data_IF_658527691732
#
_entry.id   IF_658527691732
#
_cell.length_a   1.000
_cell.length_b   1.000
_cell.length_c   1.000
_cell.angle_alpha   90.00
_cell.angle_beta   90.00
_cell.angle_gamma   90.00
#
_symmetry.space_group_name_H-M   'P 1'
#
loop_
_entity.id
_entity.type
_entity.pdbx_description
1 polymer ?
#
# COMPACT_ATOMS: atom_id res chain seq x y z
N UNK A 1 6.89 -15.39 19.19
CA UNK A 1 5.81 -15.80 19.16
C UNK A 1 5.00 -16.74 18.44
N UNK A 2 4.44 -18.11 19.21
CA UNK A 2 3.67 -19.14 18.29
C UNK A 2 2.47 -19.04 18.14
N UNK A 3 1.96 -19.47 17.29
CA UNK A 3 0.64 -18.83 17.18
C UNK A 3 -0.27 -20.09 16.52
N UNK A 4 -1.57 -20.34 16.71
CA UNK A 4 -1.93 -21.57 16.30
C UNK A 4 -3.87 -21.21 15.62
N UNK A 5 -3.91 -20.80 14.35
CA UNK A 5 -4.90 -20.57 13.89
C UNK A 5 -6.15 -21.72 13.88
N UNK A 6 -6.89 -21.47 14.59
CA UNK A 6 -7.66 -22.59 14.30
C UNK A 6 -9.66 -22.72 13.62
N UNK A 7 -10.02 -24.01 14.05
CA UNK A 7 -11.72 -23.41 13.03
C UNK A 7 -11.96 -22.61 12.13
N UNK A 8 -11.33 -22.97 11.18
CA UNK A 8 -11.81 -21.98 10.07
C UNK A 8 -11.38 -22.45 8.98
N UNK A 9 -11.44 -21.88 7.37
CA UNK A 9 -11.48 -22.29 6.34
C UNK A 9 -10.54 -21.73 5.53
N UNK A 10 -9.20 -22.35 5.09
CA UNK A 10 -8.14 -21.63 4.94
C UNK A 10 -8.36 -22.10 2.98
N UNK A 11 -8.18 -20.75 2.52
CA UNK A 11 -7.73 -20.15 1.47
C UNK A 11 -6.42 -19.87 1.09
N UNK A 12 -5.90 -20.73 -0.02
CA UNK A 12 -4.18 -20.90 -0.45
C UNK A 12 -4.33 -19.53 -1.06
N UNK A 13 -4.79 -18.78 -1.83
CA UNK A 13 -4.44 -17.66 -2.85
C UNK A 13 -4.04 -18.68 -3.94
N UNK A 14 -4.16 -20.11 -4.28
CA UNK A 14 -3.48 -20.75 -5.69
C UNK A 14 -4.86 -20.18 -6.63
N UNK A 15 -4.51 -20.43 -8.25
CA UNK A 15 -5.78 -20.35 -9.11
C UNK A 15 -7.01 -20.90 -9.14
N UNK A 16 -7.03 -21.92 -8.45
CA UNK A 16 -8.06 -23.14 -7.86
C UNK A 16 -9.06 -22.86 -6.74
N UNK A 17 -8.44 -22.07 -5.76
CA UNK A 17 -8.42 -21.39 -4.46
C UNK A 17 -9.71 -22.56 -3.56
N UNK A 18 -9.04 -23.63 -3.53
CA UNK A 18 -10.34 -24.78 -3.00
C UNK A 18 -10.27 -24.44 -1.56
N UNK A 19 -11.02 -24.39 -0.94
CA UNK A 19 -11.65 -24.52 0.55
C UNK A 19 -10.87 -25.47 1.39
N UNK A 20 -9.89 -25.33 2.67
CA UNK A 20 -9.60 -26.43 3.11
C UNK A 20 -9.95 -26.37 4.55
N UNK A 21 -10.60 -27.45 4.69
CA UNK A 21 -11.45 -27.47 6.04
C UNK A 21 -10.22 -28.70 6.93
N UNK A 22 -10.74 -28.25 8.22
CA UNK A 22 -10.17 -28.87 9.19
C UNK A 22 -9.11 -29.49 9.59
N UNK A 23 -8.24 -28.46 9.25
CA UNK A 23 -6.73 -28.09 8.96
C UNK A 23 -6.46 -26.78 10.74
N UNK A 24 -5.14 -26.70 10.70
CA UNK A 24 -4.71 -25.89 11.21
C UNK A 24 -3.56 -24.57 10.97
N UNK A 25 -3.45 -23.49 11.02
CA UNK A 25 -2.78 -22.88 10.49
C UNK A 25 -1.22 -22.65 11.30
N UNK A 26 0.33 -23.18 11.30
CA UNK A 26 0.80 -22.55 12.28
C UNK A 26 1.75 -21.72 12.45
N UNK A 27 2.11 -20.99 12.89
CA UNK A 27 3.21 -19.58 12.41
C UNK A 27 4.39 -19.60 13.63
N UNK A 28 5.24 -19.13 13.60
CA UNK A 28 5.98 -18.71 14.25
C UNK A 28 6.82 -17.01 14.08
N UNK A 29 6.75 -16.46 14.73
CA UNK A 29 6.80 -15.26 14.54
C UNK A 29 5.90 -14.58 12.82
N UNK A 30 6.49 -14.37 12.18
CA UNK A 30 6.11 -13.78 11.06
C UNK A 30 6.23 -14.87 10.04
N UNK A 31 6.47 -15.70 10.43
CA UNK A 31 6.20 -17.09 9.02
C UNK A 31 5.59 -18.44 9.29
N UNK A 32 4.62 -18.65 8.39
CA UNK A 32 3.96 -20.04 8.34
C UNK A 32 4.91 -20.95 8.60
N UNK A 33 4.82 -21.89 9.56
CA UNK A 33 5.78 -22.92 9.77
C UNK A 33 4.84 -23.96 9.36
N UNK A 34 3.63 -24.43 9.57
CA UNK A 34 2.73 -25.09 8.50
C UNK A 34 1.34 -25.19 8.60
N UNK A 35 0.81 -26.27 7.74
CA UNK A 35 -0.69 -26.31 7.57
C UNK A 35 -0.74 -28.13 8.64
N UNK A 36 -1.36 -27.87 9.33
CA UNK A 36 -1.12 -29.68 10.18
C UNK A 36 -2.79 -29.54 10.07
N UNK A 37 -3.01 -30.83 10.24
CA UNK A 37 -4.73 -31.61 10.94
C UNK A 37 -5.12 -31.35 12.01
N UNK A 38 -6.24 -31.17 12.06
CA UNK A 38 -6.67 -30.20 13.58
C UNK A 38 -6.06 -31.38 15.09
N UNK A 39 -5.62 -32.18 14.73
CA UNK A 39 -5.42 -33.15 15.72
C UNK A 39 -4.03 -33.16 16.42
N UNK A 40 -3.75 -31.58 15.20
CA UNK A 40 -2.15 -31.42 16.10
C UNK A 40 -1.96 -31.04 17.03
N UNK A 41 -1.10 -31.49 18.33
CA UNK A 41 -0.99 -30.59 19.31
C UNK A 41 -0.55 -29.33 19.56
N UNK A 42 -0.93 -28.65 20.11
CA UNK A 42 -0.81 -26.77 20.24
C UNK A 42 -0.34 -26.54 21.71
N UNK A 43 0.71 -27.29 22.55
CA UNK A 43 1.62 -27.41 23.58
C UNK A 43 2.11 -25.86 22.97
N UNK A 44 2.28 -25.17 23.15
CA UNK A 44 2.93 -23.56 23.66
C UNK A 44 2.57 -23.17 22.10
N UNK A 45 1.42 -22.76 22.07
CA UNK A 45 1.24 -21.86 21.29
C UNK A 45 -0.36 -20.89 21.83
N UNK A 46 -0.06 -20.36 21.08
CA UNK A 46 -0.82 -19.01 21.23
C UNK A 46 -2.38 -19.40 20.15
N UNK A 47 -3.48 -19.87 20.89
CA UNK A 47 -4.47 -20.53 20.06
C UNK A 47 -5.45 -19.40 19.26
N UNK A 48 -5.47 -18.76 18.50
CA UNK A 48 -6.78 -17.69 18.02
C UNK A 48 -8.07 -18.30 17.18
N UNK A 49 -8.86 -18.77 17.90
CA UNK A 49 -9.68 -19.38 16.86
C UNK A 49 -10.61 -18.55 15.81
N UNK A 50 -11.02 -18.99 15.05
CA UNK A 50 -11.57 -18.05 13.58
C UNK A 50 -13.15 -18.27 13.61
N UNK A 51 -13.98 -18.75 14.69
CA UNK A 51 -15.13 -19.10 14.37
C UNK A 51 -15.92 -19.51 12.99
N UNK A 52 -15.40 -20.27 12.52
CA UNK A 52 -15.87 -20.70 11.29
C UNK A 52 -15.09 -19.52 10.04
N UNK A 53 -14.74 -18.56 10.35
CA UNK A 53 -14.33 -17.25 9.19
C UNK A 53 -13.01 -18.14 8.81
N UNK A 54 -13.01 -17.08 7.45
CA UNK A 54 -12.06 -17.59 6.65
C UNK A 54 -10.58 -16.95 6.20
N UNK A 55 -9.72 -17.99 6.31
CA UNK A 55 -8.07 -17.40 6.25
C UNK A 55 -7.70 -17.17 5.24
N UNK A 56 -6.90 -15.86 4.53
CA UNK A 56 -6.35 -16.29 3.54
C UNK A 56 -4.90 -15.32 3.46
N UNK A 57 -4.41 -15.35 2.45
CA UNK A 57 -3.21 -14.21 1.89
C UNK A 57 -4.29 -13.35 1.64
N UNK A 58 -3.18 -11.84 2.38
CA UNK A 58 -3.30 -10.57 2.13
C UNK A 58 -3.94 -10.08 1.26
N UNK A 59 -4.50 -9.46 0.27
CA UNK A 59 -4.54 -8.94 -0.79
C UNK A 59 -3.62 -7.92 -1.25
N UNK A 60 -3.22 -7.67 -2.66
CA UNK A 60 -2.29 -6.96 -2.81
C UNK A 60 -3.25 -5.94 -3.96
N UNK A 61 -2.93 -4.21 -3.69
CA UNK A 61 -3.41 -3.62 -4.99
C UNK A 61 -2.44 -3.30 -5.34
N UNK A 62 -2.88 -3.32 -6.73
CA UNK A 62 -1.39 -3.10 -8.02
C UNK A 62 -1.70 -1.72 -8.20
N UNK A 63 -2.60 -0.78 -8.06
CA UNK A 63 -3.29 0.61 -8.95
C UNK A 63 -3.62 1.24 -7.81
N UNK A 64 -2.74 1.96 -6.66
CA UNK A 64 -3.67 3.04 -6.05
C UNK A 64 -2.63 4.48 -5.72
N UNK A 65 -3.37 5.65 -5.54
CA UNK A 65 -3.10 6.66 -4.66
C UNK A 65 -3.28 6.93 -3.55
N UNK A 66 -1.94 6.74 -2.58
CA UNK A 66 -2.52 7.13 -1.40
C UNK A 66 -2.23 8.76 -1.18
N UNK A 67 -2.40 9.73 -1.74
CA UNK A 67 -3.21 11.62 -1.90
C UNK A 67 -4.54 11.54 -1.89
N UNK A 68 -5.21 10.29 -2.00
CA UNK A 68 -6.43 10.94 -1.66
C UNK A 68 -7.41 9.55 -0.76
N UNK A 69 -8.63 9.51 -0.22
CA UNK A 69 -9.50 8.87 -0.01
C UNK A 69 -10.41 8.01 -0.91
N UNK A 70 -10.35 8.07 -2.33
CA UNK A 70 -11.01 7.74 -3.44
C UNK A 70 -12.44 8.09 -3.22
N UNK A 71 -12.84 8.70 -2.25
CA UNK A 71 -15.11 9.31 -2.22
C UNK A 71 -15.02 10.48 -3.29
N UNK A 72 -15.46 10.14 -4.39
CA UNK A 72 -16.07 11.05 -5.31
C UNK A 72 -16.40 12.58 -4.27
N UNK A 73 -16.32 13.82 -5.67
CA UNK A 73 -16.07 14.68 -5.13
C UNK A 73 -17.57 15.26 -5.67
N UNK A 74 -18.65 15.94 -5.42
CA UNK A 74 -19.65 16.89 -5.80
C UNK A 74 -19.10 18.14 -6.37
N UNK A 75 -18.00 18.72 -6.40
CA UNK A 75 -17.75 19.99 -7.17
C UNK A 75 -16.14 19.14 -7.60
N UNK A 76 -15.83 19.99 -8.93
CA UNK A 76 -14.69 20.21 -9.45
C UNK A 76 -13.73 21.03 -8.36
N UNK A 77 -12.60 20.02 -8.65
CA UNK A 77 -11.45 20.89 -7.96
C UNK A 77 -9.81 20.51 -8.51
N UNK A 78 -9.88 22.06 -8.61
CA UNK A 78 -8.07 22.30 -8.77
C UNK A 78 -6.63 21.18 -8.05
N UNK A 79 -6.98 20.15 -8.62
CA UNK A 79 -6.25 19.48 -7.44
C UNK A 79 -4.25 19.60 -7.78
N UNK A 80 -4.39 20.49 -8.83
CA UNK A 80 -2.93 21.39 -8.94
C UNK A 80 -2.43 22.27 -7.94
N UNK A 81 -3.84 23.21 -8.05
CA UNK A 81 -3.59 24.42 -6.93
C UNK A 81 -3.31 23.68 -5.37
N UNK A 82 -4.38 22.34 -5.02
CA UNK A 82 -4.38 22.28 -3.99
C UNK A 82 -3.15 21.87 -3.22
N UNK A 83 -2.44 20.42 -4.23
CA UNK A 83 -1.05 20.23 -4.06
C UNK A 83 0.16 21.21 -3.73
N UNK A 84 -0.23 22.42 -4.82
CA UNK A 84 0.67 23.35 -4.76
C UNK A 84 0.93 24.18 -3.28
N UNK A 85 -0.95 24.11 -2.48
CA UNK A 85 -0.66 24.77 -1.45
C UNK A 85 -0.26 23.83 -0.05
N UNK A 86 -0.45 22.89 -0.71
CA UNK A 86 0.04 21.47 0.98
C UNK A 86 1.66 21.92 0.47
N UNK A 87 2.32 22.12 -0.80
CA UNK A 87 3.37 21.78 -0.69
C UNK A 87 4.25 23.08 0.41
N UNK A 88 3.74 24.38 -0.13
CA UNK A 88 3.84 25.80 0.35
C UNK A 88 4.40 25.81 1.70
N UNK A 89 3.97 25.24 2.44
CA UNK A 89 5.16 25.06 4.15
C UNK A 89 4.57 23.79 4.72
N UNK A 90 5.57 23.87 5.70
CA UNK A 90 6.14 22.44 6.50
C UNK A 90 4.91 21.87 7.41
N UNK A 91 3.57 23.25 7.50
CA UNK A 91 2.99 22.54 8.73
C UNK A 91 1.54 21.84 7.88
N UNK A 92 1.54 22.17 6.52
CA UNK A 92 -0.01 21.49 5.72
C UNK A 92 0.74 20.25 5.00
N UNK A 93 2.50 20.16 4.51
CA UNK A 93 3.01 18.97 4.20
C UNK A 93 3.16 18.20 5.39
N UNK A 94 3.11 18.42 6.37
CA UNK A 94 3.46 17.67 7.92
C UNK A 94 1.97 16.62 7.78
N UNK A 95 0.59 17.62 7.32
CA UNK A 95 -0.46 17.08 7.56
C UNK A 95 -1.09 16.14 6.92
N UNK A 96 -0.31 17.10 5.48
CA UNK A 96 -1.12 15.54 4.42
C UNK A 96 -0.34 14.09 4.12
N UNK A 97 1.12 14.41 4.57
CA UNK A 97 1.35 13.04 4.85
C UNK A 97 1.15 12.17 5.92
N UNK A 98 0.40 12.71 7.14
CA UNK A 98 -0.25 12.28 7.90
C UNK A 98 -1.33 11.12 7.63
N UNK A 99 -2.01 12.41 6.62
CA UNK A 99 -3.02 11.53 5.72
C UNK A 99 -2.88 10.50 4.56
N UNK A 100 -2.24 10.85 3.99
CA UNK A 100 -1.29 9.39 3.48
C UNK A 100 -1.39 8.05 4.18
N UNK A 101 -0.83 8.54 5.19
CA UNK A 101 -0.03 7.39 5.97
C UNK A 101 -1.66 6.66 6.48
N UNK A 102 -2.65 7.31 7.00
CA UNK A 102 -4.06 7.34 7.56
C UNK A 102 -4.67 6.20 6.12
N UNK A 103 -4.64 6.77 5.23
CA UNK A 103 -4.87 6.09 3.43
C UNK A 103 -4.13 4.52 3.70
N UNK A 104 -2.90 4.73 4.19
CA UNK A 104 -2.10 3.44 3.72
C UNK A 104 -2.68 2.30 4.68
N UNK A 105 -2.96 2.56 6.38
CA UNK A 105 -3.78 2.09 7.41
C UNK A 105 -4.86 1.43 6.86
N UNK A 106 -5.66 2.41 6.05
CA UNK A 106 -7.22 2.16 5.84
C UNK A 106 -7.00 0.86 4.75
N UNK A 107 -6.21 0.93 4.12
CA UNK A 107 -5.88 -0.30 3.04
C UNK A 107 -6.12 -1.55 3.62
N UNK A 108 -4.81 -1.60 4.32
CA UNK A 108 -3.93 -2.73 5.74
C UNK A 108 -5.68 -3.05 6.33
N UNK A 109 -6.18 -2.35 6.71
CA UNK A 109 -7.62 -2.45 7.93
C UNK A 109 -8.34 -3.31 6.78
N UNK A 110 -8.57 -3.06 5.56
CA UNK A 110 -9.26 -3.56 4.51
C UNK A 110 -8.58 -4.99 4.16
N UNK A 111 -7.55 -5.07 4.64
CA UNK A 111 -7.08 -6.61 4.32
C UNK A 111 -6.25 -6.57 3.34
N UNK A 112 -5.62 -5.09 2.61
CA UNK A 112 -4.78 -5.33 1.85
C UNK A 112 -3.52 -4.95 2.41
N UNK A 113 -2.69 -6.29 2.11
CA UNK A 113 -1.15 -6.39 2.95
C UNK A 113 -0.34 -5.98 2.14
N UNK A 114 -0.10 -6.02 0.52
CA UNK A 114 1.09 -5.37 -0.04
C UNK A 114 -0.13 -4.15 -1.53
N UNK A 115 0.52 -2.87 -1.51
CA UNK A 115 0.23 -2.00 -2.42
C UNK A 115 1.20 -1.52 -3.22
N UNK A 116 1.06 -1.20 -4.47
CA UNK A 116 2.04 -0.50 -5.47
C UNK A 116 1.21 0.95 -5.78
N UNK A 117 1.79 2.20 -5.35
CA UNK A 117 1.38 3.35 -5.77
C UNK A 117 1.81 3.45 -7.15
N UNK A 118 1.24 4.50 -8.08
CA UNK A 118 1.43 4.94 -9.34
C UNK A 118 1.38 6.12 -9.99
N UNK A 119 1.37 6.67 -8.37
CA UNK A 119 1.68 8.53 -8.60
C UNK A 119 1.44 8.99 -7.53
N UNK A 120 1.76 9.80 -6.69
CA UNK A 120 1.73 10.55 -5.27
C UNK A 120 1.92 12.22 -4.89
N UNK A 121 2.37 12.21 -4.33
CA UNK A 121 2.77 13.88 -3.87
C UNK A 121 4.28 13.56 -3.35
N UNK A 122 5.07 14.29 -4.22
CA UNK A 122 6.72 14.69 -3.38
C UNK A 122 7.33 13.73 -3.05
N UNK A 123 7.76 13.23 -2.20
CA UNK A 123 7.91 11.99 -1.39
C UNK A 123 7.53 11.22 -0.39
N UNK A 124 5.91 11.37 -0.45
CA UNK A 124 5.11 10.88 0.47
C UNK A 124 4.98 9.45 0.54
N UNK A 125 5.03 8.74 -0.77
CA UNK A 125 4.87 7.30 -0.85
C UNK A 125 6.16 6.47 0.04
N UNK A 126 7.21 7.15 -0.97
CA UNK A 126 9.36 6.16 0.15
C UNK A 126 9.03 7.02 1.39
N UNK A 127 8.51 7.74 1.67
CA UNK A 127 8.75 8.30 2.92
C UNK A 127 7.74 7.42 3.37
N UNK A 128 6.46 6.95 3.58
CA UNK A 128 5.67 6.07 3.90
C UNK A 128 5.90 4.56 4.08
N UNK A 129 6.38 4.12 3.09
CA UNK A 129 7.28 3.08 2.77
C UNK A 129 8.37 2.80 4.13
N UNK A 130 9.20 3.35 4.19
CA UNK A 130 10.53 3.68 5.06
C UNK A 130 9.89 3.94 6.40
N UNK A 131 8.78 4.84 7.41
CA UNK A 131 8.50 5.04 7.73
C UNK A 131 7.64 3.47 8.56
N UNK A 132 7.07 2.95 8.14
CA UNK A 132 6.50 1.81 7.52
C UNK A 132 7.80 0.34 8.48
N UNK A 133 8.60 0.77 7.59
CA UNK A 133 9.44 -0.51 7.71
C UNK A 133 10.35 -0.11 9.09
N UNK A 134 10.53 1.10 9.54
CA UNK A 134 10.76 1.71 10.66
C UNK A 134 9.41 0.97 12.05
N UNK A 135 8.89 0.77 11.81
CA UNK A 135 7.82 0.68 12.94
C UNK A 135 6.82 1.90 13.04
N UNK A 136 7.39 2.94 13.03
CA UNK A 136 6.98 4.69 13.02
C UNK A 136 5.18 4.68 12.42
N UNK A 137 4.83 4.05 11.51
CA UNK A 137 3.56 3.69 11.03
C UNK A 137 3.00 2.57 10.79
N UNK A 138 1.59 2.48 10.80
CA UNK A 138 1.34 1.09 10.47
C UNK A 138 0.75 1.41 9.15
N UNK A 139 1.47 0.37 8.09
CA UNK A 139 0.83 0.47 6.56
C UNK A 139 0.71 -0.62 6.18
N UNK A 140 0.40 -1.56 5.19
CA UNK A 140 0.75 -2.06 4.38
C UNK A 140 2.34 -2.41 3.64
N UNK A 141 2.80 -3.09 3.16
CA UNK A 141 3.96 -3.14 2.26
C UNK A 141 3.47 -2.35 1.17
N UNK A 142 4.58 -1.52 0.85
CA UNK A 142 4.32 -0.25 -0.35
C UNK A 142 5.42 -0.42 -1.42
N UNK A 143 4.83 -0.66 -2.41
CA UNK A 143 6.25 0.24 -4.01
C UNK A 143 5.68 0.90 -4.56
N UNK A 144 6.40 1.96 -3.95
CA UNK A 144 6.57 3.18 -4.01
C UNK A 144 7.03 3.67 -5.37
N UNK A 145 6.00 4.58 -6.27
CA UNK A 145 6.50 5.68 -7.39
C UNK A 145 6.76 6.85 -6.89
N UNK A 146 6.46 7.44 -5.63
CA UNK A 146 5.87 8.91 -5.38
C UNK A 146 5.43 9.68 -7.07
N UNK A 147 5.65 10.82 -7.15
CA UNK A 147 5.27 11.42 -8.76
C UNK A 147 5.50 10.71 -9.33
N UNK A 148 4.16 10.39 -10.37
CA UNK A 148 4.70 10.00 -11.49
C UNK A 148 4.83 11.16 -12.97
N UNK A 149 5.01 10.69 -13.78
CA UNK A 149 5.48 11.72 -15.48
C UNK A 149 4.32 11.87 -16.20
N UNK A 150 3.99 12.86 -16.42
CA UNK A 150 2.89 13.37 -17.53
C UNK A 150 3.50 14.34 -18.16
N UNK A 151 2.47 14.18 -19.77
CA UNK A 151 2.82 15.67 -20.50
C UNK A 151 1.61 16.59 -19.87
N UNK A 152 2.21 18.02 -20.20
CA UNK A 152 1.18 19.11 -19.70
C UNK A 152 -0.30 18.91 -20.30
N UNK A 153 -0.74 19.36 -19.76
CA UNK A 153 -2.46 18.93 -19.72
C UNK A 153 -2.66 17.49 -19.77
N UNK A 154 -1.64 16.81 -19.59
CA UNK A 154 -2.24 14.94 -19.39
C UNK A 154 -2.70 14.68 -17.97
N UNK A 155 -3.51 13.13 -18.28
CA UNK A 155 -3.66 12.60 -16.97
C UNK A 155 -2.45 13.17 -15.48
N UNK A 156 -3.53 13.70 -14.68
CA UNK A 156 -2.72 14.18 -13.54
C UNK A 156 -1.79 15.24 -13.04
N UNK A 157 -1.59 15.56 -14.24
CA UNK A 157 -0.34 16.91 -14.41
C UNK A 157 -0.59 17.70 -13.29
N UNK A 158 0.67 17.77 -12.48
CA UNK A 158 0.40 19.04 -11.34
C UNK A 158 -0.43 18.67 -10.09
N UNK A 159 -0.41 17.60 -9.90
CA UNK A 159 -1.24 16.42 -8.92
C UNK A 159 -0.30 15.63 -8.33
N UNK A 160 -0.46 14.60 -8.82
CA UNK A 160 0.24 13.42 -8.31
C UNK A 160 1.51 13.00 -9.91
N UNK A 161 1.52 13.93 -10.58
CA UNK A 161 2.48 13.79 -11.69
C UNK A 161 3.16 15.04 -12.05
N UNK A 162 3.59 15.24 -12.28
CA UNK A 162 5.13 16.36 -12.57
C UNK A 162 4.37 16.71 -14.17
N UNK A 163 4.43 17.19 -15.16
CA UNK A 163 4.31 17.84 -16.39
C UNK A 163 5.60 18.06 -16.79
N UNK A 164 5.54 17.13 -17.60
CA UNK A 164 7.22 17.13 -18.37
C UNK A 164 6.92 17.46 -20.16
N UNK A 165 7.34 18.84 -20.20
CA UNK A 165 7.32 19.65 -21.66
C UNK A 165 8.07 19.17 -22.60
N UNK A 166 9.15 18.71 -21.89
CA UNK A 166 10.50 17.88 -23.24
C UNK A 166 11.20 16.50 -22.12
N UNK A 167 11.85 16.15 -23.10
CA UNK A 167 12.44 14.98 -22.67
C UNK A 167 13.77 15.27 -21.59
N UNK A 168 14.21 16.43 -21.28
CA UNK A 168 15.14 16.74 -20.43
C UNK A 168 14.63 16.89 -19.01
N UNK A 169 13.46 17.58 -19.51
CA UNK A 169 12.56 17.72 -18.07
C UNK A 169 12.31 16.22 -17.69
N UNK A 170 11.88 15.33 -18.73
CA UNK A 170 11.41 14.11 -17.95
C UNK A 170 12.61 13.43 -17.49
N UNK A 171 13.71 13.39 -18.06
CA UNK A 171 14.64 12.71 -17.40
C UNK A 171 15.27 13.30 -15.98
N UNK A 172 15.09 14.57 -15.86
CA UNK A 172 15.28 15.31 -14.51
C UNK A 172 14.73 14.77 -13.76
N UNK A 173 13.21 14.03 -13.92
CA UNK A 173 12.18 13.93 -13.16
C UNK A 173 12.48 12.46 -12.51
N UNK A 174 12.64 11.51 -13.70
CA UNK A 174 13.39 9.99 -13.21
C UNK A 174 14.69 10.18 -12.45
N UNK A 175 15.66 11.32 -12.68
CA UNK A 175 16.75 11.19 -12.12
C UNK A 175 16.23 11.59 -10.44
N UNK A 176 15.30 12.54 -9.69
CA UNK A 176 14.81 12.85 -8.51
C UNK A 176 14.35 11.46 -8.49
N UNK A 177 13.48 11.15 -8.98
CA UNK A 177 12.76 9.59 -8.54
C UNK A 177 14.29 8.57 -8.36
N UNK A 178 15.09 7.95 -8.71
CA UNK A 178 16.28 7.38 -8.34
C UNK A 178 16.77 8.11 -7.38
N UNK A 179 17.24 9.45 -7.28
CA UNK A 179 17.50 9.97 -5.69
C UNK A 179 16.43 9.70 -4.52
N UNK A 180 15.09 9.49 -4.75
CA UNK A 180 14.07 9.29 -3.95
C UNK A 180 13.79 7.79 -3.67
N UNK A 181 15.03 6.82 -4.29
CA UNK A 181 14.70 5.33 -4.06
C UNK A 181 13.42 4.75 -4.38
N UNK A 182 12.68 5.48 -5.39
CA UNK A 182 11.46 5.17 -5.61
C UNK A 182 11.76 3.47 -6.41
N UNK A 183 10.68 2.62 -6.09
CA UNK A 183 10.31 1.16 -6.19
C UNK A 183 10.24 0.83 -7.71
N UNK A 184 9.45 1.61 -8.40
CA UNK A 184 9.32 1.77 -9.52
C UNK A 184 8.42 3.65 -10.22
N UNK A 185 8.79 3.34 -11.39
CA UNK A 185 8.98 4.87 -12.32
C UNK A 185 7.02 5.22 -13.15
N UNK A 186 6.33 5.58 -12.65
CA UNK A 186 5.05 5.93 -12.93
C UNK A 186 4.71 6.83 -14.89
N UNK A 187 4.41 6.47 -15.27
CA UNK A 187 4.09 7.03 -16.47
C UNK A 187 2.72 7.57 -17.17
N UNK A 188 2.22 8.53 -17.55
CA UNK A 188 0.65 8.76 -17.56
C UNK A 188 0.53 9.01 -19.60
N UNK A 189 0.79 8.18 -20.06
CA UNK A 189 0.65 8.54 -21.56
C UNK A 189 -0.78 9.00 -22.22
N UNK A 190 -2.04 9.40 -21.13
CA UNK A 190 -3.16 10.11 -22.02
C UNK A 190 -2.86 11.10 -21.69
#
# INVERSE_FOLDING_TARGET
MKRAYTNGILLDGTEQMEPVRGKVLLTENDKITAIADASVSLDGYEVIDLHGGYLCPGLINLHVHLAGNGKPSAKPRDNAALVRKILSNRLTRAIAYRLVCSYAKLELLGGVTTVRTVGGIADFDTRCRDDSAAGKVLAPRILAANEGISVPGGHMAGSVAVAAHNNAEALAQLEKASAQKVDLVKLMIT
#
